data_IF_443760501414
#
_entry.id   IF_443760501414
#
_cell.length_a   1.000
_cell.length_b   1.000
_cell.length_c   1.000
_cell.angle_alpha   90.00
_cell.angle_beta   90.00
_cell.angle_gamma   90.00
#
_symmetry.space_group_name_H-M   'P 1'
#
loop_
_entity.id
_entity.type
_entity.pdbx_description
1 polymer ?
#
# COMPACT_ATOMS: atom_id res chain seq x y z
N UNK A 1 19.65 7.00 -12.51
CA UNK A 1 18.74 7.86 -11.12
C UNK A 1 17.69 8.99 -11.58
N UNK A 2 16.33 8.85 -11.58
CA UNK A 2 15.83 10.03 -11.29
C UNK A 2 15.86 11.01 -10.31
N UNK A 3 15.55 12.04 -10.21
CA UNK A 3 14.97 13.24 -8.81
C UNK A 3 14.82 12.58 -7.66
N UNK A 4 13.38 11.83 -8.34
CA UNK A 4 12.38 11.33 -7.61
C UNK A 4 12.76 10.31 -6.89
N UNK A 5 13.34 9.33 -7.75
CA UNK A 5 14.01 8.24 -7.12
C UNK A 5 15.21 8.22 -5.91
N UNK A 6 15.66 9.30 -6.21
CA UNK A 6 17.03 9.76 -5.43
C UNK A 6 16.74 10.23 -3.77
N UNK A 7 15.50 11.53 -4.55
CA UNK A 7 14.68 11.91 -3.20
C UNK A 7 14.54 10.87 -2.19
N UNK A 8 13.42 9.92 -3.13
CA UNK A 8 12.63 8.80 -1.63
C UNK A 8 13.79 7.65 -1.20
N UNK A 9 15.14 7.67 -2.32
CA UNK A 9 16.23 6.66 -1.36
C UNK A 9 16.87 7.26 0.12
N UNK A 10 17.15 9.19 -0.55
CA UNK A 10 17.26 9.56 0.85
C UNK A 10 16.85 9.51 2.22
N UNK A 11 15.24 9.60 1.93
CA UNK A 11 14.11 9.68 2.69
C UNK A 11 13.99 8.61 3.15
N UNK A 12 14.14 6.91 2.81
CA UNK A 12 14.26 6.19 3.02
C UNK A 12 15.52 5.71 4.39
N UNK A 13 16.58 5.92 3.58
CA UNK A 13 17.63 6.15 4.96
C UNK A 13 17.75 6.96 5.73
N UNK A 14 16.28 7.83 6.12
CA UNK A 14 16.49 8.84 7.19
C UNK A 14 17.29 10.46 6.75
N UNK A 15 18.06 10.15 5.88
CA UNK A 15 18.61 11.79 5.08
C UNK A 15 17.81 12.76 4.49
N UNK A 16 18.19 13.95 4.66
CA UNK A 16 17.63 14.97 4.15
C UNK A 16 17.57 14.70 2.67
N UNK A 17 16.31 14.76 1.57
CA UNK A 17 16.80 14.78 0.07
C UNK A 17 17.07 16.55 -0.42
N UNK A 18 17.32 16.73 -1.34
CA UNK A 18 17.59 18.44 -2.00
C UNK A 18 16.68 18.83 -1.55
N UNK A 19 16.43 20.73 -1.59
CA UNK A 19 15.37 21.09 -1.36
C UNK A 19 14.24 20.96 -2.36
N UNK A 20 13.17 20.93 -2.11
CA UNK A 20 11.98 21.23 -2.87
C UNK A 20 11.50 19.76 -3.03
N UNK A 21 12.39 18.40 -2.73
CA UNK A 21 12.44 16.88 -3.68
C UNK A 21 11.42 16.52 -2.62
N UNK A 22 11.14 16.62 -1.69
CA UNK A 22 10.04 16.36 -0.70
C UNK A 22 9.08 17.57 -0.05
N UNK A 23 7.75 17.22 -0.64
CA UNK A 23 7.19 18.59 -0.24
C UNK A 23 6.45 19.08 1.06
N UNK A 24 6.48 20.51 1.58
CA UNK A 24 6.51 20.97 2.85
C UNK A 24 4.96 19.96 3.47
N UNK A 25 4.08 19.38 2.88
CA UNK A 25 2.65 19.18 3.19
C UNK A 25 2.83 17.84 2.70
N UNK A 26 3.90 17.04 2.51
CA UNK A 26 3.87 15.68 2.29
C UNK A 26 3.56 14.98 3.69
N UNK A 27 2.72 13.54 3.95
CA UNK A 27 2.45 12.92 4.52
C UNK A 27 3.12 11.26 4.47
N UNK A 28 3.24 10.72 5.54
CA UNK A 28 4.09 9.45 5.26
C UNK A 28 3.03 8.68 6.59
N UNK A 29 2.20 7.79 5.81
CA UNK A 29 1.36 6.19 6.35
C UNK A 29 2.59 5.17 6.10
N UNK A 30 2.53 5.00 7.48
CA UNK A 30 3.73 3.57 7.73
C UNK A 30 4.82 3.80 9.02
N UNK A 31 4.77 2.77 9.27
CA UNK A 31 5.47 2.48 10.54
C UNK A 31 4.73 1.94 11.62
N UNK A 32 2.83 2.03 11.21
CA UNK A 32 2.13 1.97 12.30
C UNK A 32 1.32 3.05 12.51
N UNK A 33 2.24 4.74 12.11
CA UNK A 33 1.40 5.74 12.56
C UNK A 33 1.68 6.57 11.02
N UNK A 34 1.00 7.86 11.47
CA UNK A 34 0.81 8.53 10.18
C UNK A 34 1.83 9.80 10.52
N UNK A 35 2.40 10.50 9.68
CA UNK A 35 3.33 11.45 9.99
C UNK A 35 3.35 13.11 8.68
N UNK A 36 3.42 13.74 9.29
CA UNK A 36 3.05 14.70 8.38
C UNK A 36 4.35 15.74 8.18
N UNK A 37 4.75 16.11 7.06
CA UNK A 37 5.87 17.04 6.80
C UNK A 37 7.03 15.89 6.98
N UNK A 38 8.50 17.29 6.06
CA UNK A 38 9.83 16.76 6.34
C UNK A 38 10.30 16.26 7.56
N UNK A 39 10.53 16.59 8.91
CA UNK A 39 11.36 16.43 9.64
C UNK A 39 10.60 15.08 10.78
N UNK A 40 9.37 15.04 11.00
CA UNK A 40 8.66 14.02 11.58
C UNK A 40 8.76 12.96 10.83
N UNK A 41 9.12 12.74 9.18
CA UNK A 41 9.12 11.84 8.40
C UNK A 41 10.37 11.28 8.75
N UNK A 42 11.61 11.89 7.67
CA UNK A 42 12.74 11.76 8.17
C UNK A 42 13.06 11.01 9.73
N UNK A 43 12.68 11.33 11.29
CA UNK A 43 12.44 10.97 11.97
C UNK A 43 11.97 9.35 12.30
N UNK A 44 11.30 8.91 11.62
CA UNK A 44 10.42 7.31 11.75
C UNK A 44 11.63 7.13 10.70
N UNK A 45 12.00 7.36 9.94
CA UNK A 45 13.33 6.64 8.89
C UNK A 45 14.74 6.94 9.70
N UNK A 46 14.52 7.64 10.23
CA UNK A 46 16.16 7.33 10.96
C UNK A 46 15.83 6.34 12.10
N UNK A 47 15.15 5.86 12.63
CA UNK A 47 14.52 4.74 14.07
C UNK A 47 13.98 3.07 13.14
N UNK A 48 14.04 3.31 11.81
CA UNK A 48 13.87 1.82 10.54
C UNK A 48 14.55 2.75 10.09
N UNK A 49 15.43 2.52 8.93
CA UNK A 49 15.98 3.03 7.50
C UNK A 49 15.32 1.58 6.90
N UNK A 50 14.68 2.34 5.28
CA UNK A 50 14.82 1.17 4.21
C UNK A 50 15.68 1.40 3.27
N UNK A 51 17.21 0.73 3.73
CA UNK A 51 18.28 0.99 2.79
C UNK A 51 17.88 0.15 1.24
N UNK A 52 17.76 1.22 0.51
CA UNK A 52 17.80 0.95 -1.18
C UNK A 52 18.87 0.53 -1.62
N UNK A 53 19.16 -0.91 -1.60
CA UNK A 53 20.26 -1.74 -2.47
C UNK A 53 20.12 -1.53 -3.91
N UNK A 54 21.10 -2.39 -4.26
CA UNK A 54 21.37 -2.52 -6.05
C UNK A 54 19.99 -3.55 -6.26
N UNK A 55 19.96 -4.28 -5.86
CA UNK A 55 18.51 -5.00 -6.16
C UNK A 55 17.30 -4.50 -6.04
N UNK A 56 16.98 -3.24 -5.56
CA UNK A 56 15.49 -2.65 -5.02
C UNK A 56 15.14 -2.64 -6.92
N UNK A 57 13.82 -2.98 -7.16
CA UNK A 57 12.88 -3.00 -7.91
C UNK A 57 11.83 -1.62 -7.85
N UNK A 58 12.27 -0.75 -9.20
CA UNK A 58 11.49 0.24 -8.56
C UNK A 58 10.58 0.63 -10.41
N UNK A 59 9.23 1.09 -10.33
CA UNK A 59 8.45 1.73 -11.37
C UNK A 59 8.39 3.09 -11.11
N UNK A 60 8.58 3.65 -11.49
CA UNK A 60 8.33 5.43 -11.68
C UNK A 60 7.93 5.52 -12.87
N UNK A 61 6.45 6.50 -12.80
CA UNK A 61 5.53 6.85 -13.26
C UNK A 61 5.61 8.40 -13.13
N UNK A 62 4.83 8.95 -14.08
CA UNK A 62 4.53 10.63 -14.01
C UNK A 62 3.61 10.76 -12.47
N UNK A 63 2.78 9.95 -12.22
CA UNK A 63 2.02 10.39 -11.11
C UNK A 63 2.22 9.92 -9.71
N UNK A 64 3.80 8.59 -9.97
CA UNK A 64 3.78 8.17 -8.60
C UNK A 64 5.40 7.28 -9.06
N UNK A 65 5.91 6.74 -7.77
CA UNK A 65 6.74 5.91 -7.96
C UNK A 65 6.63 4.78 -6.40
N UNK A 66 7.03 3.47 -6.84
CA UNK A 66 7.01 2.71 -5.74
C UNK A 66 8.47 1.50 -6.43
N UNK A 67 9.11 1.58 -5.17
CA UNK A 67 10.36 0.85 -4.75
C UNK A 67 10.27 -0.55 -3.83
N UNK A 68 10.76 -1.96 -4.34
CA UNK A 68 9.98 -2.91 -3.55
C UNK A 68 11.77 -3.02 -3.57
N UNK A 69 12.13 -3.29 -1.97
CA UNK A 69 13.21 -3.71 -1.51
C UNK A 69 13.64 -4.83 -0.48
N UNK A 70 13.70 -5.92 0.10
CA UNK A 70 13.45 -7.05 0.92
C UNK A 70 12.70 -6.85 1.87
N UNK A 71 11.55 -7.17 0.97
CA UNK A 71 10.19 -7.93 1.67
C UNK A 71 9.46 -6.20 1.72
N UNK A 72 9.69 -5.30 1.84
CA UNK A 72 9.52 -4.21 1.84
C UNK A 72 8.50 -3.33 0.40
N UNK A 73 7.68 -2.50 0.62
CA UNK A 73 7.55 -1.15 -0.50
C UNK A 73 7.53 -0.05 -0.01
N UNK A 74 8.09 0.88 -0.61
CA UNK A 74 7.72 2.24 -0.40
C UNK A 74 7.25 2.95 -1.56
N UNK A 75 5.65 3.54 -1.46
CA UNK A 75 4.70 4.08 -2.91
C UNK A 75 5.46 5.45 -2.01
N UNK A 76 4.63 6.44 -3.36
CA UNK A 76 4.65 7.86 -3.24
C UNK A 76 3.98 8.16 -4.30
N UNK A 77 2.90 9.17 -4.01
CA UNK A 77 2.80 10.10 -4.92
C UNK A 77 3.39 10.68 -5.44
N UNK A 78 3.80 11.73 -6.63
CA UNK A 78 4.83 12.37 -7.32
C UNK A 78 4.16 13.93 -7.70
N UNK A 79 4.45 14.95 -7.52
CA UNK A 79 3.51 16.35 -8.06
C UNK A 79 4.54 17.50 -8.78
N UNK A 80 4.76 16.99 -9.66
CA UNK A 80 5.90 17.75 -10.56
C UNK A 80 7.25 17.15 -10.50
N UNK A 81 7.35 15.89 -10.01
CA UNK A 81 8.88 14.79 -9.75
C UNK A 81 9.29 15.05 -8.46
N UNK A 82 8.40 15.83 -7.71
CA UNK A 82 8.36 15.50 -5.96
C UNK A 82 7.83 14.70 -5.71
N UNK A 83 7.85 14.32 -4.10
CA UNK A 83 7.63 13.65 -3.51
C UNK A 83 6.18 14.10 -2.44
N UNK A 84 5.10 13.79 -2.65
CA UNK A 84 4.30 14.39 -2.42
C UNK A 84 3.28 13.41 -0.87
N UNK A 85 3.15 12.13 -1.23
CA UNK A 85 2.72 11.22 -0.25
C UNK A 85 3.27 10.04 -0.37
N UNK A 86 3.93 9.43 0.90
CA UNK A 86 4.64 8.25 0.99
C UNK A 86 3.56 7.01 1.83
N UNK A 87 3.55 6.13 1.52
CA UNK A 87 3.21 4.60 2.12
C UNK A 87 4.40 3.70 2.15
N UNK A 88 4.91 2.90 3.66
CA UNK A 88 5.84 2.09 3.82
C UNK A 88 5.24 1.26 4.17
N UNK A 89 5.32 0.17 2.97
CA UNK A 89 4.74 -1.33 3.27
C UNK A 89 5.59 -2.26 3.59
N UNK A 90 5.04 -3.71 4.85
CA UNK A 90 5.94 -3.91 5.59
C UNK A 90 6.72 -3.85 5.79
N UNK A 91 7.43 -2.80 6.61
CA UNK A 91 7.84 -2.06 7.29
C UNK A 91 7.80 -2.68 8.96
N UNK A 92 8.84 -2.29 9.74
CA UNK A 92 8.44 -2.45 11.08
C UNK A 92 7.46 -1.38 11.90
N UNK A 93 6.70 -1.71 13.30
CA UNK A 93 6.11 -0.99 13.62
C UNK A 93 6.65 -0.23 15.16
N UNK A 94 7.14 1.04 14.48
CA UNK A 94 7.61 2.14 15.64
C UNK A 94 6.56 2.63 16.57
N UNK A 95 5.48 2.92 16.15
CA UNK A 95 4.04 3.63 17.03
C UNK A 95 3.54 2.64 17.56
N UNK A 96 2.03 3.37 18.53
CA UNK A 96 1.16 3.00 18.98
C UNK A 96 0.34 3.41 17.66
N UNK A 97 -0.48 2.04 17.47
CA UNK A 97 -1.11 2.03 16.04
C UNK A 97 -2.29 2.92 16.21
N UNK A 98 -2.53 3.48 15.44
CA UNK A 98 -3.89 4.33 15.53
C UNK A 98 -4.98 3.11 15.26
N UNK A 99 -5.97 3.30 15.90
CA UNK A 99 -7.40 2.56 16.40
C UNK A 99 -7.82 2.40 14.93
N UNK A 100 -8.12 1.62 14.33
CA UNK A 100 -8.78 1.19 13.20
C UNK A 100 -10.48 1.41 12.66
N UNK A 101 -11.09 2.14 11.67
CA UNK A 101 -12.07 2.49 11.64
C UNK A 101 -12.16 1.34 10.90
N UNK A 102 -13.64 0.48 11.59
CA UNK A 102 -14.54 -0.13 10.70
C UNK A 102 -15.37 0.55 9.32
N UNK A 103 -15.49 -0.59 8.46
CA UNK A 103 -16.01 -0.25 7.54
C UNK A 103 -17.36 -0.62 8.06
N UNK A 104 -18.08 0.13 7.95
CA UNK A 104 -19.66 -0.14 8.75
C UNK A 104 -20.41 -1.51 7.07
N UNK A 105 -19.91 -2.74 8.25
CA UNK A 105 -20.94 -4.08 7.16
C UNK A 105 -21.93 -4.80 8.04
N UNK A 106 -23.13 -4.51 7.18
CA UNK A 106 -24.17 -5.21 7.68
C UNK A 106 -24.47 -6.84 6.96
N UNK A 107 -24.30 -7.61 7.69
CA UNK A 107 -24.11 -9.23 7.30
C UNK A 107 -25.03 -9.73 7.17
N UNK A 108 -26.40 -9.00 7.27
CA UNK A 108 -27.63 -9.27 6.73
C UNK A 108 -28.50 -8.77 5.58
N UNK A 109 -27.23 -7.45 5.13
CA UNK A 109 -27.73 -7.09 3.70
C UNK A 109 -27.07 -7.68 2.95
N UNK A 110 -27.33 -7.79 1.67
CA UNK A 110 -26.93 -8.02 0.22
C UNK A 110 -25.95 -7.20 -0.56
N UNK A 111 -25.46 -6.22 0.93
CA UNK A 111 -24.33 -5.39 0.36
C UNK A 111 -23.81 -5.89 -0.97
N UNK A 112 -23.96 -6.18 -2.14
CA UNK A 112 -23.31 -6.64 -3.21
C UNK A 112 -21.75 -6.85 -2.85
N UNK A 113 -21.33 -8.28 -2.41
CA UNK A 113 -20.17 -8.62 -2.42
C UNK A 113 -19.38 -8.26 -3.96
N UNK A 114 -18.89 -7.38 -4.06
CA UNK A 114 -17.75 -7.47 -4.95
C UNK A 114 -17.89 -6.40 -6.24
N UNK A 115 -17.94 -5.26 -5.96
CA UNK A 115 -17.50 -4.17 -6.82
C UNK A 115 -15.68 -3.46 -6.13
N UNK A 116 -14.83 -3.91 -6.60
CA UNK A 116 -13.64 -3.09 -6.28
C UNK A 116 -13.96 -1.95 -7.35
N UNK A 117 -13.81 -1.19 -6.19
CA UNK A 117 -14.30 0.41 -6.52
C UNK A 117 -12.67 0.92 -7.25
N UNK A 118 -12.92 0.49 -8.24
CA UNK A 118 -12.04 0.77 -9.44
C UNK A 118 -12.09 1.20 -10.39
N UNK A 119 -12.35 2.34 -10.58
CA UNK A 119 -12.56 3.57 -12.18
C UNK A 119 -10.89 2.96 -12.59
N UNK A 120 -10.69 3.13 -13.74
CA UNK A 120 -9.71 3.57 -14.70
C UNK A 120 -9.70 5.12 -14.79
N UNK A 121 -10.61 6.00 -14.59
CA UNK A 121 -10.99 7.07 -14.77
C UNK A 121 -10.37 8.19 -13.86
N UNK A 122 -9.92 7.57 -12.25
CA UNK A 122 -9.45 8.36 -11.36
C UNK A 122 -8.38 7.89 -11.23
N UNK A 123 -7.79 7.45 -12.62
CA UNK A 123 -5.94 7.25 -12.26
C UNK A 123 -5.28 7.67 -13.79
N UNK A 124 -5.02 9.27 -13.39
CA UNK A 124 -4.62 9.79 -14.72
C UNK A 124 -3.11 8.91 -15.16
N UNK A 125 -2.76 8.69 -16.15
CA UNK A 125 -1.83 8.00 -16.68
C UNK A 125 -1.99 6.20 -16.63
N UNK A 126 -2.61 6.24 -16.02
CA UNK A 126 -3.11 4.79 -16.18
C UNK A 126 -3.66 4.08 -17.58
N UNK A 127 -2.77 3.48 -18.43
CA UNK A 127 -2.76 2.55 -19.03
C UNK A 127 -4.13 1.35 -19.43
N UNK A 128 -5.12 1.42 -19.69
CA UNK A 128 -6.31 0.39 -20.16
C UNK A 128 -5.72 -1.30 -19.99
N UNK A 129 -4.84 -1.46 -20.27
CA UNK A 129 -4.33 -3.03 -20.47
C UNK A 129 -3.72 -3.46 -19.40
N UNK A 130 -2.84 -2.19 -18.15
CA UNK A 130 -2.66 -2.47 -17.04
C UNK A 130 -3.91 -2.26 -15.98
N UNK A 131 -4.63 -1.51 -16.45
CA UNK A 131 -5.93 -1.38 -15.30
C UNK A 131 -6.71 -2.91 -15.76
N UNK A 132 -6.59 -3.41 -16.70
CA UNK A 132 -7.46 -4.73 -16.99
C UNK A 132 -7.05 -5.54 -16.16
N UNK A 133 -5.60 -5.80 -15.99
CA UNK A 133 -4.67 -6.74 -14.99
C UNK A 133 -4.84 -6.52 -13.73
N UNK A 134 -4.64 -5.18 -13.43
CA UNK A 134 -4.58 -4.80 -12.06
C UNK A 134 -6.04 -4.94 -11.47
N UNK A 135 -6.96 -5.07 -11.91
CA UNK A 135 -8.46 -5.34 -11.39
C UNK A 135 -8.75 -6.74 -11.31
N UNK A 136 -8.34 -7.29 -12.49
CA UNK A 136 -7.85 -8.64 -12.47
C UNK A 136 -7.60 -9.35 -11.19
N UNK A 137 -6.14 -8.99 -10.86
CA UNK A 137 -5.59 -9.54 -9.81
C UNK A 137 -6.13 -9.42 -8.10
N UNK A 138 -6.56 -7.71 -8.30
CA UNK A 138 -7.27 -7.17 -7.32
C UNK A 138 -8.54 -7.88 -6.44
N UNK A 139 -9.47 -8.44 -7.82
CA UNK A 139 -10.26 -9.30 -7.67
C UNK A 139 -9.93 -10.92 -7.41
N UNK A 140 -8.61 -11.33 -7.68
CA UNK A 140 -8.30 -12.28 -7.23
C UNK A 140 -8.12 -12.28 -6.11
N UNK A 141 -7.40 -11.10 -5.03
CA UNK A 141 -7.46 -11.41 -3.97
C UNK A 141 -8.53 -10.93 -2.57
N UNK A 142 -9.40 -10.48 -3.22
CA UNK A 142 -10.94 -10.12 -2.62
C UNK A 142 -11.56 -11.64 -2.75
N UNK A 143 -11.61 -12.65 -3.20
CA UNK A 143 -12.04 -13.94 -2.94
C UNK A 143 -11.83 -14.82 -1.93
N UNK A 144 -12.54 -15.27 -1.01
CA UNK A 144 -11.92 -15.93 -0.11
C UNK A 144 -10.94 -17.42 -0.93
N UNK A 145 -9.99 -17.92 -0.26
CA UNK A 145 -9.09 -18.95 -0.38
C UNK A 145 -10.58 -20.41 -0.46
N UNK A 146 -10.81 -20.41 -1.54
CA UNK A 146 -11.98 -21.36 -1.36
C UNK A 146 -11.37 -22.69 -2.41
N UNK A 147 -10.38 -22.30 -3.04
CA UNK A 147 -9.85 -23.64 -3.98
C UNK A 147 -8.05 -23.93 -3.95
N UNK A 148 -8.03 -24.57 -2.43
CA UNK A 148 -6.76 -25.31 -2.67
C UNK A 148 -5.23 -24.75 -2.88
N UNK A 149 -4.85 -23.45 -2.89
CA UNK A 149 -3.83 -22.88 -3.71
C UNK A 149 -3.38 -21.96 -2.44
N UNK A 150 -2.25 -22.54 -0.96
CA UNK A 150 -1.93 -21.60 -0.15
C UNK A 150 -1.61 -20.27 -1.07
N UNK A 151 -1.94 -19.37 -0.51
CA UNK A 151 -1.28 -18.01 -0.21
C UNK A 151 -1.01 -17.34 1.41
N UNK A 152 0.23 -17.89 1.63
CA UNK A 152 0.52 -17.71 2.90
C UNK A 152 0.26 -16.81 3.76
N UNK A 153 -0.27 -15.73 3.11
CA UNK A 153 -0.15 -14.40 3.92
C UNK A 153 -1.49 -14.22 3.95
N UNK A 154 -2.96 -14.85 3.06
CA UNK A 154 -4.02 -14.35 2.75
C UNK A 154 -4.88 -15.31 3.71
N UNK A 155 -4.87 -16.69 3.92
CA UNK A 155 -5.38 -18.11 3.73
C UNK A 155 -6.48 -17.86 5.05
N UNK A 156 -7.19 -16.75 5.58
CA UNK A 156 -7.77 -16.83 7.02
C UNK A 156 -8.62 -15.59 6.66
N UNK A 157 -9.15 -14.82 5.76
CA UNK A 157 -9.86 -13.50 5.59
C UNK A 157 -10.96 -13.52 4.61
N UNK A 158 -11.95 -13.14 4.49
CA UNK A 158 -13.30 -12.22 3.45
C UNK A 158 -12.42 -10.94 3.25
N UNK A 159 -11.57 -10.68 2.11
CA UNK A 159 -10.97 -9.40 1.69
C UNK A 159 -12.03 -8.58 0.80
N UNK A 160 -11.39 -7.27 0.63
CA UNK A 160 -12.08 -6.55 -0.71
C UNK A 160 -10.68 -6.02 -0.53
N UNK A 161 -10.12 -5.93 -1.80
CA UNK A 161 -9.71 -5.02 -2.19
C UNK A 161 -9.56 -3.89 -2.98
N UNK A 162 -9.10 -2.75 -2.91
CA UNK A 162 -9.38 -1.49 -3.24
C UNK A 162 -8.19 -0.29 -4.01
N UNK A 163 -8.44 -0.34 -4.97
CA UNK A 163 -7.30 0.26 -5.49
C UNK A 163 -7.11 1.95 -4.88
N UNK A 164 -6.21 2.15 -4.56
CA UNK A 164 -6.60 3.59 -4.08
C UNK A 164 -5.56 4.82 -4.80
N UNK A 165 -4.41 4.17 -4.91
CA UNK A 165 -3.27 4.64 -6.45
C UNK A 165 -3.16 3.32 -7.24
N UNK A 166 -2.37 3.90 -8.70
CA UNK A 166 -2.44 2.99 -9.93
C UNK A 166 -1.69 4.45 -10.46
N UNK A 167 -0.38 3.73 -11.59
CA UNK A 167 -0.30 4.45 -12.49
C UNK A 167 0.81 3.36 -13.10
N UNK A 168 1.11 3.49 -14.54
CA UNK A 168 1.57 2.97 -15.72
C UNK A 168 2.87 3.65 -15.69
N UNK A 169 4.22 3.07 -15.89
CA UNK A 169 5.85 3.35 -16.32
C UNK A 169 6.06 2.21 -17.46
N UNK A 170 6.10 2.91 -18.68
CA UNK A 170 6.13 2.18 -19.87
C UNK A 170 5.26 0.74 -20.12
N UNK A 171 6.23 -0.34 -19.97
CA UNK A 171 5.58 -1.69 -19.76
C UNK A 171 5.17 -2.29 -18.50
N UNK A 172 5.59 -1.64 -17.06
CA UNK A 172 5.30 -1.71 -16.11
C UNK A 172 3.76 -0.99 -15.80
N UNK A 173 3.47 -1.64 -14.51
CA UNK A 173 2.65 -0.83 -13.91
C UNK A 173 2.88 -0.79 -11.97
N UNK A 174 2.27 0.05 -11.38
CA UNK A 174 2.10 -0.32 -9.97
C UNK A 174 0.89 0.12 -8.88
N UNK A 175 0.51 -0.33 -7.96
CA UNK A 175 -0.49 0.28 -7.54
C UNK A 175 -0.55 -0.08 -5.88
N UNK A 176 -1.18 0.83 -5.29
CA UNK A 176 -1.59 0.76 -4.09
C UNK A 176 -3.17 0.31 -3.80
N UNK A 177 -2.62 -0.48 -2.82
CA UNK A 177 -4.75 -1.32 -2.62
C UNK A 177 -4.48 -0.85 -0.64
N UNK A 178 -5.71 -0.70 -0.69
CA UNK A 178 -6.50 -1.10 0.55
C UNK A 178 -7.15 -2.56 0.68
N UNK A 179 -6.71 -3.05 1.96
CA UNK A 179 -7.12 -4.45 2.06
C UNK A 179 -7.93 -4.32 3.32
N UNK A 180 -9.40 -4.36 2.67
CA UNK A 180 -10.22 -4.40 4.14
C UNK A 180 -11.10 -6.01 4.25
N UNK A 181 -11.53 -5.92 5.40
CA UNK A 181 -12.04 -7.90 5.90
C UNK A 181 -12.76 -8.09 7.54
N UNK A 182 -12.49 -8.94 7.25
CA UNK A 182 -12.81 -9.63 8.08
C UNK A 182 -12.25 -10.87 9.05
N UNK A 183 -11.63 -10.98 10.28
CA UNK A 183 -10.45 -12.28 10.58
C UNK A 183 -11.61 -13.06 10.55
N UNK A 184 -10.71 -14.73 9.66
CA UNK A 184 -11.80 -15.81 9.95
C UNK A 184 -11.82 -16.46 10.96
N UNK A 185 -11.10 -16.27 12.20
CA UNK A 185 -10.96 -16.34 13.26
C UNK A 185 -12.22 -16.62 13.69
N UNK A 186 -12.93 -15.14 14.02
CA UNK A 186 -13.92 -14.87 14.35
C UNK A 186 -15.24 -14.31 13.35
N UNK A 187 -15.19 -14.31 12.33
CA UNK A 187 -15.50 -13.45 11.51
C UNK A 187 -16.45 -12.24 11.73
N UNK A 188 -15.83 -11.56 12.93
CA UNK A 188 -16.35 -10.50 12.99
C UNK A 188 -15.68 -8.98 13.62
N UNK A 189 -14.17 -9.89 13.69
CA UNK A 189 -12.87 -8.06 13.98
C UNK A 189 -13.03 -7.77 12.42
N UNK A 190 -13.17 -6.60 12.19
CA UNK A 190 -12.76 -5.81 10.92
C UNK A 190 -11.10 -5.76 11.33
N UNK A 191 -10.74 -5.73 9.95
CA UNK A 191 -9.12 -5.04 9.64
C UNK A 191 -9.47 -4.43 8.30
N UNK A 192 -8.33 -3.58 8.38
CA UNK A 192 -7.90 -2.83 7.36
C UNK A 192 -6.52 -2.85 7.32
N UNK A 193 -5.87 -3.10 6.32
CA UNK A 193 -4.49 -2.95 5.84
C UNK A 193 -4.06 -2.18 4.20
N UNK A 194 -2.80 -1.97 4.11
CA UNK A 194 -2.15 -1.74 2.35
C UNK A 194 -1.29 -2.81 2.07
N UNK A 195 -1.73 -2.71 0.91
CA UNK A 195 -1.01 -3.99 -0.19
C UNK A 195 -0.08 -2.77 -1.13
N UNK A 196 1.26 -3.17 -1.56
CA UNK A 196 2.30 -2.52 -2.75
C UNK A 196 1.66 -3.68 -4.03
N UNK A 197 0.89 -3.40 -5.10
CA UNK A 197 1.13 -4.31 -6.19
C UNK A 197 2.18 -4.05 -7.24
N UNK A 198 2.72 -4.48 -7.77
CA UNK A 198 3.87 -4.44 -9.04
C UNK A 198 3.46 -4.90 -10.22
N UNK A 199 2.88 -5.04 -11.38
CA UNK A 199 3.28 -5.23 -12.67
C UNK A 199 4.09 -5.39 -13.54
N UNK A 200 4.78 -6.31 -14.02
CA UNK A 200 5.75 -6.27 -14.80
C UNK A 200 4.76 -6.74 -16.14
N UNK A 201 5.93 -6.27 -17.84
CA UNK A 201 5.64 -7.01 -18.58
C UNK A 201 5.82 -8.50 -19.06
N UNK A 202 7.34 -9.01 -18.40
CA UNK A 202 7.49 -10.24 -18.75
C UNK A 202 7.53 -11.09 -17.32
N UNK A 203 6.38 -10.52 -16.19
CA UNK A 203 7.27 -11.74 -14.73
C UNK A 203 5.52 -11.75 -14.15
N UNK A 204 5.97 -12.38 -13.70
CA UNK A 204 4.43 -12.26 -11.97
C UNK A 204 3.88 -11.34 -11.32
N UNK A 205 3.15 -10.92 -11.30
CA UNK A 205 2.98 -9.66 -10.44
C UNK A 205 2.86 -10.01 -9.31
N UNK A 206 3.81 -9.13 -8.62
CA UNK A 206 4.27 -8.70 -7.09
C UNK A 206 3.34 -8.32 -6.21
N UNK A 207 2.94 -8.92 -4.89
CA UNK A 207 2.26 -8.01 -4.40
C UNK A 207 2.82 -8.13 -2.91
N UNK A 208 3.22 -6.71 -2.53
CA UNK A 208 3.90 -7.23 -0.86
C UNK A 208 2.52 -6.61 0.44
N UNK A 209 2.31 -7.22 1.03
CA UNK A 209 1.46 -6.99 1.96
C UNK A 209 1.99 -6.24 3.59
N UNK A 210 1.39 -5.25 3.62
CA UNK A 210 1.43 -4.74 4.97
C UNK A 210 1.17 -5.85 5.94
N UNK A 211 2.07 -6.64 6.53
CA UNK A 211 1.85 -7.51 8.05
C UNK A 211 1.50 -6.78 9.32
N UNK A 212 2.25 -5.63 9.64
CA UNK A 212 2.16 -5.03 10.86
C UNK A 212 0.84 -4.27 10.93
N UNK A 213 0.22 -4.07 9.94
CA UNK A 213 -0.61 -3.72 10.06
C UNK A 213 -2.27 -4.72 10.02
N UNK A 214 -1.86 -5.44 9.56
CA UNK A 214 -2.76 -6.93 9.74
C UNK A 214 -2.86 -7.40 11.45
N UNK A 215 -1.50 -7.45 12.10
CA UNK A 215 -1.30 -7.87 13.09
C UNK A 215 -1.85 -6.81 14.19
N UNK A 216 -1.77 -5.50 13.80
CA UNK A 216 -2.23 -4.44 14.95
C UNK A 216 -3.82 -4.57 14.94
N UNK A 217 -4.43 -5.27 13.61
CA UNK A 217 -5.95 -5.13 13.67
C UNK A 217 -6.36 -6.33 14.55
N UNK A 218 -5.63 -7.05 14.79
CA UNK A 218 -6.04 -8.62 15.68
C UNK A 218 -5.40 -8.03 17.17
N UNK A 219 -4.70 -6.65 17.11
CA UNK A 219 -4.39 -6.38 18.74
C UNK A 219 -5.31 -5.29 18.83
N UNK A 220 -5.86 -4.34 18.26
CA UNK A 220 -7.10 -3.34 18.65
C UNK A 220 -8.34 -4.12 19.21
N UNK A 221 -8.69 -3.83 20.06
CA UNK A 221 -10.00 -3.93 20.56
C UNK A 221 -11.02 -3.11 19.59
N UNK A 222 -11.69 -3.95 19.44
CA UNK A 222 -12.68 -3.43 18.73
C UNK A 222 -14.39 -3.16 19.33
N UNK A 223 -14.28 -1.55 19.04
CA UNK A 223 -15.13 -0.84 20.06
C UNK A 223 -16.14 -0.74 19.22
N UNK A 224 -17.14 -1.37 19.06
CA UNK A 224 -18.62 -0.50 18.73
C UNK A 224 -18.67 1.13 19.08
N UNK A 225 -19.05 2.14 17.92
CA UNK A 225 -19.86 2.88 18.36
C UNK A 225 -21.36 2.65 18.75
N UNK A 226 -21.80 2.85 19.85
CA UNK A 226 -23.14 2.83 20.29
C UNK A 226 -23.60 4.24 19.54
#
# INVERSE_FOLDING_TARGET
>A
MSRALGALADVAAGRRPADGALLQNCALDGFGVRAFGREPILGLFRQAAMEIGDHALAVEGEAGLLVEHAGQALFADLYDGNLGRLWLIGGPVLGRPEPVIALARDLDLDQREGDLIFDRRDFAGLRADHAERLDQIARGLALPSSRGAPSPVIDAFSIRAIVIRAFSAGTDAAALLVLAGTLAADRRTPFTTFAALRLAEAGEPRVIVDQAGIVRSREAPWTPRF
#
